data_IF_317771345536
#
_entry.id   IF_317771345536
#
_cell.length_a   1.000
_cell.length_b   1.000
_cell.length_c   1.000
_cell.angle_alpha   90.00
_cell.angle_beta   90.00
_cell.angle_gamma   90.00
#
_symmetry.space_group_name_H-M   'P 1'
#
loop_
_entity.id
_entity.type
_entity.pdbx_description
1 polymer ?
#
# COMPACT_ATOMS: atom_id res chain seq x y z
N UNK A 1 14.10 -6.80 5.98
CA UNK A 1 14.04 -7.34 6.67
C UNK A 1 12.87 -7.59 7.69
N UNK A 2 11.94 -8.02 7.81
CA UNK A 2 10.98 -8.28 8.66
C UNK A 2 10.25 -7.07 9.17
N UNK A 3 10.74 -5.60 8.85
CA UNK A 3 9.36 -4.74 8.75
C UNK A 3 8.92 -4.11 7.85
N UNK A 4 9.32 -4.48 6.43
CA UNK A 4 8.29 -3.69 5.11
C UNK A 4 7.41 -5.33 4.73
N UNK A 5 7.89 -6.62 5.32
CA UNK A 5 6.92 -7.55 5.47
C UNK A 5 6.00 -7.91 6.50
N UNK A 6 6.39 -7.31 7.72
CA UNK A 6 5.50 -7.43 8.65
C UNK A 6 4.06 -6.30 8.26
N UNK A 7 4.71 -4.74 7.39
CA UNK A 7 3.54 -3.90 7.22
C UNK A 7 2.91 -4.37 5.80
N UNK A 8 3.62 -5.23 5.16
CA UNK A 8 2.69 -6.04 3.77
C UNK A 8 1.89 -6.67 4.23
N UNK A 9 2.17 -7.55 5.41
CA UNK A 9 1.48 -8.82 5.96
C UNK A 9 0.52 -8.21 6.30
N UNK A 10 0.20 -7.08 7.51
CA UNK A 10 -0.29 -6.56 8.57
C UNK A 10 -1.46 -6.12 7.69
N UNK A 11 -1.22 -5.19 6.41
CA UNK A 11 -2.13 -4.37 6.10
C UNK A 11 -2.68 -5.31 4.23
N UNK A 12 -2.53 -6.41 3.95
CA UNK A 12 -2.88 -7.23 3.30
C UNK A 12 -4.46 -7.37 2.94
N UNK A 13 -5.05 -7.72 4.22
CA UNK A 13 -6.38 -7.56 4.50
C UNK A 13 -7.54 -6.65 4.59
N UNK A 14 -6.75 -4.91 4.66
CA UNK A 14 -6.91 -4.15 4.71
C UNK A 14 -7.12 -4.00 2.72
N UNK A 15 -6.18 -4.16 1.74
CA UNK A 15 -5.91 -4.18 0.75
C UNK A 15 -7.23 -5.22 -0.13
N UNK A 16 -7.28 -6.23 0.16
CA UNK A 16 -8.47 -7.41 0.03
C UNK A 16 -9.88 -6.84 0.26
N UNK A 17 -10.50 -6.28 1.19
CA UNK A 17 -11.13 -5.42 1.96
C UNK A 17 -11.40 -4.33 1.28
N UNK A 18 -10.26 -3.35 0.79
CA UNK A 18 -10.60 -2.00 0.34
C UNK A 18 -11.24 -2.95 -1.72
N UNK A 19 -10.46 -3.78 -2.41
CA UNK A 19 -10.69 -4.22 -3.63
C UNK A 19 -11.85 -5.27 -3.60
N UNK A 20 -12.29 -5.70 -2.45
CA UNK A 20 -13.46 -6.42 -2.22
C UNK A 20 -15.19 -5.05 -2.47
N UNK A 21 -14.72 -3.76 -1.58
CA UNK A 21 -15.44 -2.98 -1.84
C UNK A 21 -15.39 -2.38 -3.03
N UNK A 22 -14.63 -2.38 -3.80
CA UNK A 22 -14.63 -1.57 -5.08
C UNK A 22 -15.62 -2.59 -6.01
N UNK A 23 -14.93 -4.10 -6.01
CA UNK A 23 -16.09 -4.66 -6.60
C UNK A 23 -17.42 -5.12 -6.36
N UNK A 24 -17.87 -4.04 -5.42
CA UNK A 24 -19.16 -4.18 -4.62
C UNK A 24 -19.57 -5.79 -3.85
N UNK A 25 -18.65 -6.38 -3.58
CA UNK A 25 -19.16 -7.84 -3.12
C UNK A 25 -18.96 -7.17 -1.56
N UNK A 26 -18.39 -6.56 -0.85
CA UNK A 26 -18.57 -5.97 0.92
C UNK A 26 -18.65 -4.24 0.46
N UNK A 27 -19.18 -3.81 1.85
CA UNK A 27 -19.60 -2.12 1.96
C UNK A 27 -18.65 -1.83 3.19
N UNK A 28 -17.51 -2.15 3.49
CA UNK A 28 -16.79 -1.87 4.70
C UNK A 28 -15.84 -0.65 4.74
N UNK A 29 -16.62 0.81 4.51
CA UNK A 29 -16.36 1.44 4.80
C UNK A 29 -14.78 1.96 5.36
N UNK A 30 -15.05 1.89 6.75
CA UNK A 30 -14.72 1.90 8.51
C UNK A 30 -13.83 0.44 8.61
N UNK A 31 -12.73 0.75 9.03
CA UNK A 31 -12.20 -0.37 10.19
C UNK A 31 -12.00 0.55 11.55
N UNK A 32 -11.84 0.30 12.35
CA UNK A 32 -12.13 0.78 13.85
C UNK A 32 -11.71 2.41 13.82
N UNK A 33 -12.76 3.31 13.12
CA UNK A 33 -13.09 3.97 13.17
C UNK A 33 -12.60 5.24 12.21
N UNK A 34 -11.77 4.47 11.18
CA UNK A 34 -10.65 4.96 10.49
C UNK A 34 -11.19 4.56 8.75
N UNK A 35 -11.37 5.30 7.46
CA UNK A 35 -11.99 4.71 6.37
C UNK A 35 -10.70 4.11 5.28
N UNK A 36 -11.11 2.66 5.28
CA UNK A 36 -10.39 1.94 4.54
C UNK A 36 -9.78 2.18 3.91
N UNK A 37 -9.95 3.18 2.45
CA UNK A 37 -8.86 3.72 1.78
C UNK A 37 -7.86 4.43 2.34
N UNK A 38 -7.89 5.27 3.69
CA UNK A 38 -7.02 6.26 4.43
C UNK A 38 -5.86 5.12 5.10
N UNK A 39 -6.46 4.04 5.78
CA UNK A 39 -5.61 2.64 5.87
C UNK A 39 -4.77 2.19 5.22
N UNK A 40 -5.13 1.68 3.83
CA UNK A 40 -4.49 1.11 2.55
C UNK A 40 -3.56 2.50 2.31
N UNK A 41 -3.49 3.81 1.97
CA UNK A 41 -2.94 4.41 1.75
C UNK A 41 -1.59 4.90 2.58
N UNK A 42 -1.90 4.60 3.92
CA UNK A 42 -0.96 4.38 5.00
C UNK A 42 -0.49 3.16 5.59
N UNK A 43 -1.11 2.13 4.96
CA UNK A 43 -0.41 0.89 4.97
C UNK A 43 1.03 1.07 3.61
N UNK A 44 0.53 1.49 2.34
CA UNK A 44 1.34 1.83 1.73
C UNK A 44 2.44 2.17 2.05
N UNK A 45 2.87 3.42 2.49
CA UNK A 45 3.84 4.48 2.83
C UNK A 45 4.52 3.43 3.84
N UNK A 46 3.96 2.89 4.80
CA UNK A 46 4.58 2.33 6.06
C UNK A 46 5.41 0.72 5.54
N UNK A 47 4.83 0.56 4.26
CA UNK A 47 5.59 -0.73 3.27
C UNK A 47 6.79 -0.55 3.26
N UNK A 48 6.46 1.04 2.22
CA UNK A 48 7.67 1.48 1.01
C UNK A 48 9.20 1.83 1.91
N UNK A 49 8.62 2.66 3.19
CA UNK A 49 9.67 3.07 3.98
C UNK A 49 10.40 2.12 4.37
N UNK A 50 9.40 0.63 5.00
CA UNK A 50 10.31 -0.26 5.45
C UNK A 50 11.60 -0.85 4.55
N UNK A 51 10.75 -0.74 3.33
CA UNK A 51 11.74 -1.20 2.40
C UNK A 51 13.08 -0.50 2.14
N UNK A 52 13.24 0.98 2.30
CA UNK A 52 13.68 1.90 2.17
C UNK A 52 14.89 1.59 3.49
N UNK A 53 14.48 1.49 4.75
CA UNK A 53 14.86 1.40 5.78
C UNK A 53 15.80 -0.24 5.45
N UNK A 54 15.09 -1.20 5.35
CA UNK A 54 15.98 -2.21 4.67
C UNK A 54 17.14 -2.00 3.89
N UNK A 55 16.76 -1.37 2.56
CA UNK A 55 18.14 -1.04 1.75
C UNK A 55 19.31 -0.02 2.04
N UNK A 56 18.77 0.99 3.30
CA UNK A 56 20.11 1.02 4.23
C UNK A 56 20.68 0.37 5.06
N UNK A 57 20.23 -0.09 5.87
CA UNK A 57 20.54 -1.25 6.77
C UNK A 57 21.73 -2.63 6.41
N UNK A 58 20.96 -2.99 5.23
CA UNK A 58 21.76 -3.54 3.82
C UNK A 58 22.86 -3.51 3.38
N UNK A 59 23.38 -1.95 3.02
CA UNK A 59 23.82 -1.08 2.32
C UNK A 59 24.01 -1.55 1.15
N UNK A 60 22.86 -1.98 0.18
CA UNK A 60 22.74 -2.00 -0.77
C UNK A 60 21.29 -1.82 -1.28
N UNK A 61 21.94 -1.54 -3.08
CA UNK A 61 20.69 -0.81 -3.81
C UNK A 61 20.00 -0.28 -3.24
N UNK A 62 20.57 1.57 -2.30
CA UNK A 62 19.70 2.11 -1.73
C UNK A 62 19.15 3.20 -2.75
N UNK A 63 19.86 3.77 -3.65
CA UNK A 63 19.18 4.82 -4.50
C UNK A 63 17.88 3.72 -5.49
N UNK A 64 17.96 2.43 -6.10
CA UNK A 64 16.86 2.02 -6.70
C UNK A 64 16.11 1.66 -5.48
N UNK A 65 16.09 2.03 -4.25
CA UNK A 65 14.99 1.75 -3.35
C UNK A 65 14.08 2.75 -3.17
N UNK A 66 15.07 3.68 -2.86
CA UNK A 66 14.14 5.27 -2.78
C UNK A 66 13.36 5.71 -4.21
N UNK A 67 13.80 4.58 -5.72
CA UNK A 67 13.10 4.97 -7.08
C UNK A 67 12.17 4.18 -6.85
N UNK A 68 12.11 2.98 -6.50
CA UNK A 68 11.01 2.22 -6.16
C UNK A 68 9.76 2.89 -5.37
N UNK A 69 10.03 3.45 -4.43
CA UNK A 69 9.59 3.75 -3.42
C UNK A 69 8.58 5.31 -3.70
N UNK A 70 9.12 5.74 -4.66
CA UNK A 70 8.58 7.03 -5.20
C UNK A 70 7.53 6.31 -6.04
N UNK A 71 7.62 5.68 -7.11
CA UNK A 71 6.38 4.82 -8.05
C UNK A 71 5.40 4.50 -7.09
N UNK A 72 5.99 3.48 -5.94
CA UNK A 72 5.26 2.06 -5.25
C UNK A 72 3.79 3.20 -4.37
N UNK A 73 4.32 4.53 -3.98
CA UNK A 73 4.06 5.86 -2.50
C UNK A 73 3.07 6.00 -3.94
N UNK A 74 2.89 6.09 -5.28
CA UNK A 74 2.12 7.19 -5.95
C UNK A 74 0.53 7.01 -5.62
N UNK A 75 0.49 5.74 -5.69
CA UNK A 75 -1.44 5.84 -5.44
C UNK A 75 -1.57 6.60 -3.90
N UNK A 76 -0.74 6.24 -3.11
CA UNK A 76 -0.85 6.70 -1.66
C UNK A 76 -0.95 8.27 -1.41
N UNK A 77 0.32 9.00 -2.71
CA UNK A 77 0.04 10.39 -2.78
C UNK A 77 -0.83 10.95 -3.43
N UNK A 78 -1.79 10.48 -4.71
CA UNK A 78 -3.27 10.38 -4.83
C UNK A 78 -4.33 10.34 -4.45
N UNK A 79 -3.67 9.56 -2.68
CA UNK A 79 -5.45 9.77 -2.13
C UNK A 79 -4.79 11.24 -1.43
N UNK A 80 -4.01 11.43 -1.07
CA UNK A 80 -4.18 12.62 -0.14
C UNK A 80 -3.96 14.26 -1.43
N UNK A 81 -4.07 13.82 -2.27
CA UNK A 81 -4.24 14.88 -3.38
C UNK A 81 -5.79 14.60 -3.56
N UNK A 82 -6.51 13.53 -2.89
CA UNK A 82 -7.96 13.35 -3.96
C UNK A 82 -8.74 15.04 -3.80
N UNK A 83 -8.62 15.71 -3.10
CA UNK A 83 -9.52 17.63 -3.47
C UNK A 83 -8.84 18.03 -4.47
N UNK A 84 -7.82 17.87 -5.33
CA UNK A 84 -7.80 18.17 -6.93
C UNK A 84 -7.20 17.45 -7.59
N UNK A 85 -8.34 16.33 -7.83
CA UNK A 85 -7.90 15.57 -8.75
C UNK A 85 -9.51 15.31 -9.56
N UNK A 86 -9.48 15.04 -10.51
CA UNK A 86 -10.60 14.57 -11.48
C UNK A 86 -11.77 13.70 -10.92
N UNK A 87 -12.65 13.64 -10.83
CA UNK A 87 -13.53 12.63 -10.29
C UNK A 87 -13.80 11.01 -10.64
N UNK A 88 -13.12 10.95 -11.90
CA UNK A 88 -12.92 9.59 -12.53
C UNK A 88 -11.60 9.39 -11.29
N UNK A 89 -10.45 9.79 -11.71
CA UNK A 89 -8.87 9.46 -10.86
C UNK A 89 -9.68 9.07 -9.23
N UNK A 90 -10.43 9.95 -8.38
CA UNK A 90 -11.18 9.69 -7.40
C UNK A 90 -11.59 8.53 -7.32
N UNK A 91 -12.77 8.06 -8.04
CA UNK A 91 -13.32 6.85 -8.08
C UNK A 91 -12.28 5.68 -8.24
N UNK A 92 -11.07 6.02 -9.00
CA UNK A 92 -10.37 4.66 -9.01
C UNK A 92 -9.46 4.50 -8.17
N UNK A 93 -9.05 5.44 -7.16
CA UNK A 93 -8.70 4.99 -6.11
C UNK A 93 -8.24 3.86 -5.05
N UNK A 94 -9.62 3.29 -4.77
CA UNK A 94 -9.74 1.97 -4.08
C UNK A 94 -9.22 1.09 -4.82
N UNK A 95 -9.85 0.62 -5.99
CA UNK A 95 -8.66 -0.05 -6.98
C UNK A 95 -7.35 0.01 -6.93
N UNK A 96 -7.01 1.25 -7.32
CA UNK A 96 -5.05 1.61 -7.84
C UNK A 96 -4.50 0.97 -6.38
N UNK A 97 -4.81 1.66 -5.27
CA UNK A 97 -4.31 1.99 -3.82
C UNK A 97 -4.66 0.28 -3.60
N UNK A 98 -5.88 -0.35 -3.58
CA UNK A 98 -5.54 -1.76 -3.22
C UNK A 98 -5.33 -2.53 -3.89
N UNK A 99 -4.96 -2.77 -5.13
CA UNK A 99 -4.17 -3.69 -6.02
C UNK A 99 -2.27 -3.36 -5.89
N UNK A 100 -2.07 -2.23 -5.30
CA UNK A 100 -1.06 -2.23 -5.24
C UNK A 100 -0.22 -2.38 -3.67
N UNK A 101 -1.17 -2.09 -2.44
CA UNK A 101 -1.14 -2.92 -1.14
C UNK A 101 -1.35 -4.76 -1.14
N UNK A 102 -1.72 -5.05 -2.08
CA UNK A 102 -2.10 -6.09 -2.07
C UNK A 102 -1.28 -7.17 -2.90
N UNK A 103 -0.57 -6.43 -4.12
CA UNK A 103 0.83 -6.81 -4.46
C UNK A 103 1.91 -6.50 -3.39
N UNK A 104 2.07 -5.69 -3.04
CA UNK A 104 3.00 -5.68 -1.70
C UNK A 104 3.00 -6.74 -0.40
N UNK A 105 1.75 -6.48 0.09
CA UNK A 105 1.18 -7.47 1.17
C UNK A 105 1.78 -9.60 0.15
N UNK A 106 1.22 -9.73 -0.65
CA UNK A 106 1.23 -10.93 -1.38
C UNK A 106 2.67 -11.25 -0.95
N UNK A 107 4.13 -9.71 -1.73
CA UNK A 107 5.44 -10.42 -1.81
C UNK A 107 5.96 -10.42 -0.59
N UNK A 108 5.21 -10.00 0.39
CA UNK A 108 5.43 -9.89 1.96
C UNK A 108 5.80 -11.58 1.94
N UNK A 109 4.42 -12.64 1.94
CA UNK A 109 4.42 -13.87 2.18
C UNK A 109 5.52 -14.42 1.80
N UNK A 110 6.13 -14.33 0.84
CA UNK A 110 7.16 -15.64 -0.15
C UNK A 110 8.24 -14.51 -0.27
N UNK A 111 8.79 -13.57 0.66
CA UNK A 111 10.39 -13.53 1.17
C UNK A 111 10.40 -13.89 2.27
N UNK A 112 10.85 -15.50 2.63
CA UNK A 112 11.03 -16.01 3.47
C UNK A 112 11.57 -17.41 3.56
N UNK A 113 11.43 -17.81 2.05
CA UNK A 113 11.43 -19.34 1.72
C UNK A 113 13.18 -19.38 0.61
N UNK A 114 14.05 -18.39 1.14
CA UNK A 114 15.31 -18.83 0.08
C UNK A 114 16.56 -18.12 1.60
#
# INVERSE_FOLDING_TARGET
MIIGHIAGFVFLPVSIILLLNAFSVTNVQSLAGMPVLLLASIGLILVQMGDIIDAHIKDSFKIVAWIVCLILMFPAFLYFMRAALPEQVVNALPIITGSFLFVEGLSSFFIGGH
#
